data_IF_061207199842
#
_entry.id   IF_061207199842
#
_cell.length_a   1.000
_cell.length_b   1.000
_cell.length_c   1.000
_cell.angle_alpha   90.00
_cell.angle_beta   90.00
_cell.angle_gamma   90.00
#
_symmetry.space_group_name_H-M   'P 1'
#
loop_
_entity.id
_entity.type
_entity.pdbx_description
1 polymer ?
#
# COMPACT_ATOMS: atom_id res chain seq x y z
N UNK A 1 27.37 6.60 -19.24
CA UNK A 1 26.45 6.31 -19.34
C UNK A 1 25.91 5.05 -18.85
N UNK A 2 26.40 3.84 -19.76
CA UNK A 2 25.76 2.93 -19.19
C UNK A 2 25.70 2.62 -17.74
N UNK A 3 26.98 2.59 -17.00
CA UNK A 3 26.65 2.32 -15.73
C UNK A 3 25.82 3.06 -14.81
N UNK A 4 25.27 4.61 -15.29
CA UNK A 4 24.44 5.48 -14.38
C UNK A 4 23.06 4.98 -14.81
N UNK A 5 23.12 4.54 -16.19
CA UNK A 5 21.24 3.94 -16.43
C UNK A 5 21.29 2.43 -15.79
N UNK A 6 22.46 1.76 -15.86
CA UNK A 6 21.96 0.57 -15.10
C UNK A 6 21.74 0.30 -13.55
N UNK A 7 22.47 1.92 -12.94
CA UNK A 7 22.59 2.04 -11.58
C UNK A 7 21.18 2.28 -11.17
N UNK A 8 20.64 3.60 -11.89
CA UNK A 8 19.12 4.66 -12.15
C UNK A 8 18.37 3.24 -12.68
N UNK A 9 18.02 2.07 -13.25
CA UNK A 9 17.33 0.95 -13.45
C UNK A 9 17.26 0.54 -12.06
N UNK A 10 18.22 -0.49 -11.39
CA UNK A 10 18.11 -0.73 -10.69
C UNK A 10 17.69 -0.18 -9.54
N UNK A 11 18.30 1.00 -9.39
CA UNK A 11 17.85 1.66 -8.36
C UNK A 11 15.96 2.00 -8.03
N UNK A 12 15.52 1.82 -9.02
CA UNK A 12 13.89 1.80 -9.67
C UNK A 12 13.58 0.75 -9.31
N UNK A 13 13.78 -0.24 -9.68
CA UNK A 13 13.15 -1.69 -9.48
C UNK A 13 13.18 -1.98 -7.93
N UNK A 14 14.35 -1.46 -6.99
CA UNK A 14 14.91 -1.21 -5.47
C UNK A 14 13.63 -0.58 -5.00
N UNK A 15 13.10 0.46 -5.15
CA UNK A 15 12.61 1.28 -5.19
C UNK A 15 11.42 0.97 -4.77
N UNK A 16 10.72 0.68 -6.43
CA UNK A 16 9.26 0.03 -6.00
C UNK A 16 9.14 -1.54 -5.39
N UNK A 17 10.23 -2.25 -5.33
CA UNK A 17 9.65 -3.27 -4.14
C UNK A 17 9.51 -2.49 -3.10
N UNK A 18 10.65 -2.14 -2.53
CA UNK A 18 10.14 -1.53 -0.87
C UNK A 18 8.68 -0.84 -1.17
N UNK A 19 8.65 0.06 -2.07
CA UNK A 19 7.34 0.62 -1.36
C UNK A 19 6.37 -0.96 -1.72
N UNK A 20 6.27 -1.29 -2.63
CA UNK A 20 5.30 -2.53 -2.78
C UNK A 20 5.43 -3.98 -1.34
N UNK A 21 6.16 -3.72 -0.93
CA UNK A 21 6.65 -4.59 0.07
C UNK A 21 5.91 -3.87 2.00
N UNK A 22 6.37 -2.52 1.64
CA UNK A 22 5.71 -1.74 3.15
C UNK A 22 4.29 -0.61 2.71
N UNK A 23 4.12 -0.02 1.76
CA UNK A 23 3.09 0.62 1.56
C UNK A 23 2.09 -0.06 1.14
N UNK A 24 2.21 -0.67 0.11
CA UNK A 24 0.43 -1.82 -0.03
C UNK A 24 0.60 -2.32 0.94
N UNK A 25 0.43 -3.18 1.81
CA UNK A 25 0.32 -4.07 2.29
C UNK A 25 -0.10 -3.44 3.64
N UNK A 26 0.53 -2.42 4.41
CA UNK A 26 0.16 -1.78 4.93
C UNK A 26 -1.41 -0.81 4.58
N UNK A 27 -1.49 -0.26 3.69
CA UNK A 27 -2.76 0.30 2.43
C UNK A 27 -3.75 -0.19 2.64
N UNK A 28 -3.56 -1.54 1.86
CA UNK A 28 -4.56 -2.76 2.10
C UNK A 28 -5.37 -2.53 3.32
N UNK A 29 -4.06 -3.17 3.98
CA UNK A 29 -5.17 -3.62 5.61
C UNK A 29 -5.53 -2.09 6.15
N UNK A 30 -5.36 -0.81 5.78
CA UNK A 30 -5.99 0.28 6.47
C UNK A 30 -7.18 0.45 5.78
N UNK A 31 -7.10 0.23 4.34
CA UNK A 31 -8.40 0.34 3.93
C UNK A 31 -9.58 -0.76 4.08
N UNK A 32 -9.35 -2.04 4.48
CA UNK A 32 -9.92 -2.98 5.01
C UNK A 32 -10.66 -2.78 6.29
N UNK A 33 -9.83 -1.99 7.15
CA UNK A 33 -10.40 -1.33 8.64
C UNK A 33 -11.53 -0.56 8.58
N UNK A 34 -11.36 0.79 7.40
CA UNK A 34 -12.13 1.71 7.05
C UNK A 34 -13.18 1.03 6.84
N UNK A 35 -13.42 -0.14 5.95
CA UNK A 35 -14.74 -0.88 5.03
C UNK A 35 -15.16 -1.32 6.28
N UNK A 36 -14.48 -2.16 7.32
CA UNK A 36 -15.06 -2.62 8.29
C UNK A 36 -15.93 -1.69 9.07
N UNK A 37 -15.33 -0.55 9.80
CA UNK A 37 -15.90 0.80 10.37
C UNK A 37 -17.45 1.24 9.77
N UNK A 38 -17.02 1.45 8.27
CA UNK A 38 -17.87 1.92 7.37
C UNK A 38 -19.06 1.15 7.61
N UNK A 39 -18.94 -0.09 7.58
CA UNK A 39 -20.52 -1.49 7.36
C UNK A 39 -20.89 -1.40 8.83
N UNK A 40 -19.97 -1.37 10.05
CA UNK A 40 -20.45 -1.27 11.41
C UNK A 40 -21.18 -0.35 11.43
N UNK A 41 -20.49 1.19 11.16
CA UNK A 41 -21.42 2.62 11.06
C UNK A 41 -23.00 2.16 10.25
N UNK A 42 -23.08 1.37 9.59
CA UNK A 42 -24.07 1.02 8.46
C UNK A 42 -25.03 0.51 9.29
N UNK A 43 -25.07 -0.53 10.31
CA UNK A 43 -26.16 -1.47 10.61
C UNK A 43 -26.40 -0.46 11.91
N UNK A 44 -27.97 -0.13 11.85
CA UNK A 44 -28.45 0.46 12.80
C UNK A 44 -28.47 0.11 14.28
N UNK A 45 -28.10 1.18 15.11
CA UNK A 45 -27.88 0.62 16.52
C UNK A 45 -28.93 -0.40 16.84
N UNK A 46 -28.89 -1.47 17.16
CA UNK A 46 -29.92 -2.40 17.13
C UNK A 46 -30.72 -1.90 18.55
N UNK A 47 -31.73 -1.54 18.65
CA UNK A 47 -33.23 -1.31 19.35
C UNK A 47 -33.25 -2.53 20.76
#
# INVERSE_FOLDING_TARGET
MLQFLLGFTLGNVVGMYLAQNYDIPNLAKKIEEIKKDLEAKKKPPSS
#
